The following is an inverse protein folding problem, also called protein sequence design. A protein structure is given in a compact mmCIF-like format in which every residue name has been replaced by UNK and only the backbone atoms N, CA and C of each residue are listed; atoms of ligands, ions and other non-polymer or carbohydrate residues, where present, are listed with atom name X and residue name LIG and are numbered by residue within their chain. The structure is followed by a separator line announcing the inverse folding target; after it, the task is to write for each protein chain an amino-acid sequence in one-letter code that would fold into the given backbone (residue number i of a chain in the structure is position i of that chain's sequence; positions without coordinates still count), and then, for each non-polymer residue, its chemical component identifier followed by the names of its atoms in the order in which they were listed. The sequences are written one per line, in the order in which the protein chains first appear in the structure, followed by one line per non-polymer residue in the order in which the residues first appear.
data_IF_064837872408
#
_entry.id   IF_064837872408
#
_cell.length_a   1.000
_cell.length_b   1.000
_cell.length_c   1.000
_cell.angle_alpha   90.00
_cell.angle_beta   90.00
_cell.angle_gamma   90.00
#
_symmetry.space_group_name_H-M   'P 1'
#
loop_
_entity.id
_entity.type
_entity.pdbx_description
1 polymer ?
#
# COMPACT_ATOMS: atom_id res chain seq x y z
N UNK A 1 5.80 -11.91 3.98
CA UNK A 1 6.01 -11.27 2.76
C UNK A 1 7.89 -10.75 2.96
N UNK A 2 8.41 -11.18 1.78
CA UNK A 2 9.90 -10.21 1.86
C UNK A 2 9.48 -8.88 1.52
N UNK A 3 8.80 -8.05 1.94
CA UNK A 3 8.50 -6.49 2.40
C UNK A 3 9.44 -5.41 2.34
N UNK A 4 10.92 -6.03 2.47
CA UNK A 4 12.40 -4.94 3.52
C UNK A 4 12.55 -3.98 2.00
N UNK A 5 12.44 -4.06 1.33
CA UNK A 5 13.21 -3.06 0.24
C UNK A 5 12.29 -2.00 -0.21
N UNK A 6 11.15 -1.91 -0.59
CA UNK A 6 10.70 -0.51 -0.70
C UNK A 6 10.19 0.15 0.92
N UNK A 7 11.05 1.07 1.01
CA UNK A 7 10.74 1.98 2.41
C UNK A 7 9.84 3.45 1.94
N UNK A 8 10.60 3.92 1.03
CA UNK A 8 10.14 5.06 0.29
C UNK A 8 9.07 5.52 -1.15
N UNK A 9 8.70 6.36 -1.37
CA UNK A 9 8.06 6.52 -2.24
C UNK A 9 9.05 6.84 -3.81
N UNK A 10 10.22 7.10 -3.19
CA UNK A 10 11.69 6.78 -4.50
C UNK A 10 11.82 5.84 -5.07
N UNK A 11 12.07 4.81 -3.95
CA UNK A 11 11.72 3.29 -4.38
C UNK A 11 10.41 2.30 -4.81
N UNK A 12 9.60 3.39 -4.51
CA UNK A 12 8.24 2.71 -6.10
C UNK A 12 7.78 3.10 -6.64
N UNK A 13 8.60 4.36 -6.92
CA UNK A 13 9.02 4.93 -8.46
C UNK A 13 10.04 4.11 -9.11
N UNK A 14 10.99 4.10 -8.84
CA UNK A 14 12.19 3.09 -9.39
C UNK A 14 11.82 2.01 -9.48
N UNK A 15 10.89 0.97 -8.43
CA UNK A 15 10.25 -0.16 -8.54
C UNK A 15 9.39 -0.39 -10.19
N UNK A 16 8.52 0.39 -10.02
CA UNK A 16 7.47 1.00 -11.22
C UNK A 16 8.16 1.18 -12.62
N UNK A 17 9.03 2.04 -12.60
CA UNK A 17 10.25 2.38 -14.03
C UNK A 17 11.20 1.42 -14.13
N UNK A 18 11.88 0.59 -13.02
CA UNK A 18 12.69 -0.79 -13.27
C UNK A 18 11.85 -1.70 -13.25
N UNK A 19 11.89 -2.26 -14.21
CA UNK A 19 11.91 -4.06 -14.18
C UNK A 19 12.02 -5.50 -13.59
N UNK A 20 11.78 -4.53 -11.98
CA UNK A 20 12.03 -5.98 -11.27
C UNK A 20 10.57 -6.40 -10.80
N UNK A 21 10.46 -7.11 -11.31
CA UNK A 21 9.34 -8.08 -11.82
C UNK A 21 9.13 -8.95 -10.28
N UNK A 22 8.96 -8.17 -9.53
CA UNK A 22 9.40 -9.69 -8.14
C UNK A 22 7.86 -10.21 -8.39
N UNK A 23 7.44 -11.73 -8.42
CA UNK A 23 6.53 -12.42 -8.35
C UNK A 23 6.13 -12.57 -7.14
N UNK A 24 5.24 -11.62 -6.48
CA UNK A 24 4.58 -12.37 -5.49
C UNK A 24 4.02 -13.03 -5.43
N UNK A 25 3.69 -14.36 -4.93
CA UNK A 25 2.83 -15.48 -4.66
C UNK A 25 1.69 -15.23 -3.83
N UNK A 26 0.44 -15.94 -4.86
CA UNK A 26 -0.87 -15.43 -4.50
C UNK A 26 -0.85 -15.29 -2.70
N UNK A 27 -1.17 -14.35 -2.17
CA UNK A 27 -1.24 -14.14 -0.62
C UNK A 27 -2.75 -14.21 -0.36
N UNK A 28 -3.45 -15.06 0.64
CA UNK A 28 -4.45 -14.89 1.22
C UNK A 28 -4.97 -13.75 1.49
N UNK A 29 -6.31 -13.51 1.02
CA UNK A 29 -7.19 -11.98 1.43
C UNK A 29 -6.72 -11.13 2.48
N UNK A 30 -6.60 -11.68 3.76
CA UNK A 30 -6.23 -11.36 5.26
C UNK A 30 -5.03 -10.90 4.98
N UNK A 31 -3.80 -11.55 4.50
CA UNK A 31 -2.25 -11.66 4.27
C UNK A 31 -1.87 -10.18 3.22
N UNK A 32 -2.68 -10.21 2.29
CA UNK A 32 -2.47 -9.50 1.18
C UNK A 32 -3.30 -7.49 2.28
N UNK A 33 -4.28 -8.19 2.67
CA UNK A 33 -4.97 -6.84 3.36
C UNK A 33 -3.93 -6.31 4.20
N UNK A 34 -3.21 -7.21 5.08
CA UNK A 34 -2.27 -6.61 6.73
C UNK A 34 -0.69 -6.16 5.56
N UNK A 35 -0.16 -6.85 4.11
CA UNK A 35 0.81 -6.36 3.68
C UNK A 35 0.43 -4.82 3.21
N UNK A 36 -0.65 -4.68 2.16
CA UNK A 36 -1.08 -3.28 1.05
C UNK A 36 -1.30 -2.13 2.75
N UNK A 37 -1.46 -2.53 4.05
CA UNK A 37 -2.06 -1.61 5.39
C UNK A 37 -0.81 -1.22 5.48
N UNK A 38 0.44 -2.21 5.98
CA UNK A 38 1.56 -1.74 6.02
C UNK A 38 2.43 -0.71 5.52
N UNK A 39 2.21 -0.70 4.05
CA UNK A 39 2.68 -0.26 2.64
C UNK A 39 1.93 1.11 3.42
N UNK A 40 0.54 1.26 3.12
CA UNK A 40 -0.11 2.99 3.25
C UNK A 40 0.37 3.24 4.21
N UNK A 41 0.49 2.61 5.71
CA UNK A 41 1.08 3.30 7.00
C UNK A 41 2.47 3.41 6.99
N UNK A 42 3.25 2.82 6.74
CA UNK A 42 5.05 3.19 6.17
C UNK A 42 4.88 4.00 5.26
N UNK A 43 4.24 4.25 4.20
CA UNK A 43 4.78 5.61 3.21
C UNK A 43 3.28 7.07 3.61
N UNK A 44 3.01 6.64 4.41
CA UNK A 44 2.31 7.95 5.11
C UNK A 44 1.13 8.04 4.11
N UNK A 45 0.42 7.02 3.49
CA UNK A 45 -0.64 7.33 2.53
C UNK A 45 -1.62 8.57 2.49
N UNK A 46 -2.13 8.74 3.58
CA UNK A 46 -2.74 9.47 4.17
C UNK A 46 -2.56 10.95 3.50
N UNK A 47 -1.39 11.60 3.89
CA UNK A 47 -0.50 12.77 4.08
C UNK A 47 0.51 12.92 2.50
N UNK A 48 0.27 12.35 1.70
CA UNK A 48 0.83 12.17 0.49
C UNK A 48 -0.05 12.83 -0.50
N UNK A 49 0.39 12.98 -1.77
CA UNK A 49 -0.59 13.61 -2.84
C UNK A 49 -1.03 13.22 -3.45
N UNK A 50 -2.00 13.31 -4.50
CA UNK A 50 -2.76 12.55 -5.64
C UNK A 50 -1.87 11.70 -6.47
N UNK A 51 -0.60 12.64 -7.24
CA UNK A 51 0.65 11.85 -7.74
C UNK A 51 0.85 10.89 -6.75
N UNK A 52 1.61 10.89 -5.79
CA UNK A 52 2.21 9.56 -4.67
C UNK A 52 1.52 8.23 -4.36
N UNK A 53 0.06 9.01 -4.38
CA UNK A 53 -1.08 8.11 -4.21
C UNK A 53 -1.30 6.78 -5.49
N UNK A 54 -1.12 7.73 -6.79
CA UNK A 54 -1.35 6.87 -7.72
C UNK A 54 -0.24 6.10 -7.80
N UNK A 55 1.19 6.10 -7.40
CA UNK A 55 2.21 5.34 -7.54
C UNK A 55 2.01 4.42 -5.99
N UNK A 56 1.49 4.46 -5.06
CA UNK A 56 1.02 3.38 -3.99
C UNK A 56 0.43 2.53 -4.57
N UNK A 57 -0.71 2.91 -5.14
CA UNK A 57 -2.10 1.41 -6.14
C UNK A 57 -1.60 0.60 -7.16
N UNK A 58 -0.27 1.59 -8.04
CA UNK A 58 0.19 0.49 -8.86
C UNK A 58 1.40 -0.12 -8.60
N UNK A 59 2.16 0.08 -7.19
CA UNK A 59 2.91 -0.90 -6.73
C UNK A 59 2.06 -2.15 -6.21
N UNK A 60 0.73 -1.43 -5.74
CA UNK A 60 0.09 -2.50 -5.16
C UNK A 60 -0.52 -3.57 -5.75
N UNK A 61 -1.18 -2.92 -6.70
CA UNK A 61 -1.84 -3.88 -8.29
C UNK A 61 -0.42 -4.64 -8.80
N UNK A 62 0.62 -4.44 -9.16
CA UNK A 62 1.74 -5.23 -9.52
C UNK A 62 2.46 -6.07 -8.55
N UNK A 63 2.17 -6.01 -6.99
CA UNK A 63 2.62 -7.16 -6.55
C UNK A 63 1.82 -8.04 -5.92
N UNK A 64 0.44 -7.66 -6.01
CA UNK A 64 -0.61 -8.57 -5.05
C UNK A 64 -1.34 -8.92 -6.32
N UNK A 65 -1.59 -8.64 -7.49
CA UNK A 65 -2.54 -8.98 -8.85
C UNK A 65 -3.61 -8.75 -8.81
N UNK A 66 -3.94 -7.58 -7.63
CA UNK A 66 -5.40 -7.29 -7.75
C UNK A 66 -5.64 -6.12 -8.19
N UNK A 67 -6.72 -5.86 -9.11
CA UNK A 67 -7.66 -4.71 -9.63
C UNK A 67 -7.59 -3.52 -9.26
N UNK A 68 -7.19 -2.37 -9.89
CA UNK A 68 -7.19 -0.88 -9.01
C UNK A 68 -8.73 -0.99 -8.29
N UNK A 69 -9.91 -1.08 -8.47
CA UNK A 69 -11.19 -1.28 -7.96
C UNK A 69 -11.21 -2.11 -6.70
N UNK A 70 -10.39 -3.30 -6.40
CA UNK A 70 -9.77 -4.45 -5.46
C UNK A 70 -9.22 -3.20 -4.36
N UNK A 71 -8.25 -2.94 -5.01
CA UNK A 71 -7.24 -2.00 -4.19
C UNK A 71 -8.17 -0.76 -3.45
N UNK A 72 -9.01 0.23 -4.44
CA UNK A 72 -9.25 1.00 -3.45
C UNK A 72 -10.13 0.79 -2.69
N UNK A 73 -11.16 -0.56 -2.51
CA UNK A 73 -11.97 -1.07 -1.58
C UNK A 73 -11.42 -1.12 -0.59
N UNK A 74 -10.02 -1.47 -0.10
CA UNK A 74 -9.14 -2.19 0.32
C UNK A 74 -8.91 -1.38 1.38
N UNK A 75 -8.09 -0.59 0.88
CA UNK A 75 -7.72 1.30 0.93
C UNK A 75 -8.52 2.26 1.79
N UNK A 76 -10.09 1.99 1.25
CA UNK A 76 -11.49 2.74 1.60
C UNK A 76 -11.47 1.97 3.02
N UNK A 77 -11.04 0.84 3.20
CA UNK A 77 -11.36 -0.08 4.15
C UNK A 77 -10.65 0.27 5.26
N UNK A 78 -9.27 0.71 4.90
CA UNK A 78 -8.28 0.73 6.13
C UNK A 78 -8.56 2.45 6.15
N UNK A 79 -8.93 3.63 5.38
CA UNK A 79 -9.13 4.63 5.83
C UNK A 79 -10.30 4.96 6.87
N UNK A 80 -11.10 4.05 6.65
CA UNK A 80 -12.41 3.96 7.52
C UNK A 80 -12.40 2.93 8.85
N UNK A 81 -11.46 2.27 9.39
CA UNK A 81 -10.39 1.17 10.22
C UNK A 81 -9.91 2.14 11.37
N UNK A 82 -8.81 2.97 10.46
CA UNK A 82 -7.79 4.18 10.90
C UNK A 82 -8.06 5.67 11.04
N UNK A 83 -9.29 5.51 10.73
CA UNK A 83 -9.70 6.98 11.15
C UNK A 83 -10.32 6.90 12.55
N UNK A 84 -10.63 6.12 13.39
CA UNK A 84 -11.37 5.60 14.66
C UNK A 84 -9.67 5.51 15.56
N UNK A 85 -9.01 4.91 14.93
CA UNK A 85 -7.62 4.39 15.83
C UNK A 85 -6.59 5.89 16.08
N UNK A 86 -6.94 7.16 15.33
CA UNK A 86 -6.40 8.04 15.70
C UNK A 86 -6.71 9.61 16.26
N UNK A 87 -8.23 8.60 16.61
CA UNK A 87 -8.81 9.80 17.48
C UNK A 87 -7.91 9.26 19.30
N UNK A 88 -6.67 9.80 19.62
CA UNK A 88 -5.74 9.76 20.49
C UNK A 88 -6.18 11.16 21.12
N UNK A 89 -6.91 11.11 22.50
CA UNK A 89 -7.03 12.63 23.39
C UNK A 89 -5.77 12.57 23.67
N UNK A 90 -5.34 13.50 23.69
CA UNK A 90 -3.79 13.54 23.63
C UNK A 90 -2.96 13.69 24.70
N UNK A 91 -1.98 13.29 25.02
CA UNK A 91 -1.12 13.95 25.62
C UNK A 91 0.42 14.01 25.32
#
# INVERSE_FOLDING_TARGET
MNDTQIKTIEQVREFLTGTSSVKFSPCSKEGCYKWIEGILIRLSYRSRGKAEKGLLLDLIEKVSGYSRIQIKRLVKKYLNVHEKSFHHPGK
#
